data_IF_935961083086
#
_entry.id   IF_935961083086
#
_cell.length_a   1.000
_cell.length_b   1.000
_cell.length_c   1.000
_cell.angle_alpha   90.00
_cell.angle_beta   90.00
_cell.angle_gamma   90.00
#
_symmetry.space_group_name_H-M   'P 1'
#
loop_
_entity.id
_entity.type
_entity.pdbx_description
1 polymer ?
#
# COMPACT_ATOMS: atom_id res chain seq x y z
N UNK A 1 -40.06 67.73 21.42
CA UNK A 1 -38.65 67.57 21.20
C UNK A 1 -38.03 66.60 20.11
N UNK A 2 -37.57 66.45 19.51
CA UNK A 2 -37.70 65.09 18.38
C UNK A 2 -36.12 64.62 19.33
N UNK A 3 -36.20 63.25 18.46
CA UNK A 3 -34.64 62.68 19.06
C UNK A 3 -35.14 60.88 19.10
N UNK A 4 -34.25 60.02 19.50
CA UNK A 4 -34.59 58.69 19.84
C UNK A 4 -35.39 58.63 20.78
N UNK A 5 -36.33 57.62 20.63
CA UNK A 5 -37.70 57.48 21.57
C UNK A 5 -37.50 56.13 22.14
N UNK A 6 -36.80 55.20 21.75
CA UNK A 6 -36.80 53.65 22.35
C UNK A 6 -35.86 53.86 23.12
N UNK A 7 -36.26 52.53 24.25
CA UNK A 7 -35.41 53.07 25.50
C UNK A 7 -34.64 51.34 25.37
N UNK A 8 -34.11 50.99 24.49
CA UNK A 8 -33.17 49.74 24.01
C UNK A 8 -31.71 50.32 23.50
N UNK A 9 -32.56 51.36 22.48
CA UNK A 9 -31.08 52.26 21.81
C UNK A 9 -30.61 52.90 22.64
N UNK A 10 -28.80 52.66 22.39
CA UNK A 10 -27.95 53.51 22.93
C UNK A 10 -27.92 54.87 23.19
N UNK A 11 -28.62 55.59 22.76
CA UNK A 11 -29.04 57.33 21.80
C UNK A 11 -29.98 57.78 22.60
N UNK A 12 -30.86 56.77 23.92
CA UNK A 12 -32.20 57.07 23.86
C UNK A 12 -32.48 57.96 24.54
N UNK A 13 -33.06 58.73 24.45
CA UNK A 13 -33.58 60.29 25.08
C UNK A 13 -34.69 60.13 25.76
N UNK A 14 -34.93 60.54 27.03
CA UNK A 14 -36.35 60.47 27.47
C UNK A 14 -37.07 61.46 27.76
N UNK A 15 -36.72 62.67 27.10
CA UNK A 15 -37.40 63.73 26.98
C UNK A 15 -38.11 64.26 25.45
N UNK A 16 -37.17 62.70 24.51
CA UNK A 16 -38.18 62.73 23.39
C UNK A 16 -39.55 62.84 23.09
N UNK A 17 -40.36 63.03 22.33
CA UNK A 17 -41.73 63.24 22.34
C UNK A 17 -42.16 62.65 21.23
N UNK A 18 -41.24 62.85 20.30
CA UNK A 18 -41.39 62.33 18.38
C UNK A 18 -40.48 61.78 18.32
N UNK A 19 -40.41 60.46 17.96
CA UNK A 19 -39.43 60.22 17.37
C UNK A 19 -38.53 60.81 15.78
N UNK A 20 -37.05 60.93 15.93
CA UNK A 20 -37.06 61.25 14.35
C UNK A 20 -35.99 60.47 13.78
N UNK A 21 -36.06 59.08 14.10
CA UNK A 21 -35.13 57.86 13.44
C UNK A 21 -33.60 58.05 13.75
N UNK A 22 -32.74 58.34 14.72
CA UNK A 22 -32.08 58.62 15.48
C UNK A 22 -31.37 57.53 16.12
N UNK A 23 -32.52 56.48 16.38
CA UNK A 23 -32.16 55.23 17.25
C UNK A 23 -30.63 54.36 16.36
N UNK A 24 -29.93 54.63 17.73
CA UNK A 24 -29.01 53.98 17.34
C UNK A 24 -28.69 52.13 18.47
N UNK A 25 -27.96 51.82 17.80
CA UNK A 25 -27.48 50.25 18.52
C UNK A 25 -26.16 50.27 18.74
N UNK A 26 -26.16 49.79 19.77
CA UNK A 26 -24.17 49.17 20.45
C UNK A 26 -23.71 48.61 19.32
N UNK A 27 -22.35 48.94 18.63
CA UNK A 27 -21.62 47.93 17.60
C UNK A 27 -20.88 46.73 18.88
N UNK A 28 -20.28 46.08 17.98
CA UNK A 28 -19.15 44.96 18.67
C UNK A 28 -18.22 45.48 19.63
N UNK A 29 -17.97 47.10 19.74
CA UNK A 29 -16.88 47.30 20.46
C UNK A 29 -17.83 48.16 21.57
N UNK A 30 -19.19 48.13 21.84
CA UNK A 30 -19.71 49.32 22.33
C UNK A 30 -20.41 50.34 22.04
N UNK A 31 -19.93 50.92 20.99
CA UNK A 31 -19.89 52.43 20.20
C UNK A 31 -20.95 52.29 20.01
N UNK A 32 -21.61 53.57 20.32
CA UNK A 32 -23.63 54.12 19.69
C UNK A 32 -23.50 54.21 18.07
N UNK A 33 -24.18 53.17 17.80
CA UNK A 33 -23.95 54.00 15.89
C UNK A 33 -22.75 53.72 15.40
N UNK A 34 -21.54 53.04 16.27
CA UNK A 34 -20.48 52.48 15.06
C UNK A 34 -20.07 51.31 14.49
N UNK A 35 -19.40 51.55 13.45
CA UNK A 35 -19.42 50.27 12.14
C UNK A 35 -18.79 49.24 12.84
N UNK A 36 -18.39 49.15 13.99
CA UNK A 36 -17.46 48.25 14.61
C UNK A 36 -15.95 48.26 14.36
N UNK A 37 -14.98 47.26 14.38
CA UNK A 37 -14.17 47.16 14.25
C UNK A 37 -13.80 46.46 12.59
N UNK A 38 -12.37 46.67 11.98
CA UNK A 38 -11.99 46.56 10.46
C UNK A 38 -12.14 45.19 10.69
N UNK A 39 -12.77 44.36 9.58
CA UNK A 39 -12.37 43.34 9.70
C UNK A 39 -10.89 42.51 9.66
N UNK A 40 -10.70 41.54 10.63
CA UNK A 40 -9.56 41.11 11.07
C UNK A 40 -8.83 41.94 12.03
N UNK A 41 -9.38 43.17 13.08
CA UNK A 41 -9.29 43.66 13.61
C UNK A 41 -10.18 43.64 15.59
N UNK A 42 -9.37 43.76 16.96
CA UNK A 42 -10.63 43.73 17.65
C UNK A 42 -10.84 45.58 17.97
N UNK A 43 -11.28 45.54 18.71
CA UNK A 43 -11.83 47.49 19.11
C UNK A 43 -10.80 48.38 19.23
N UNK A 44 -9.71 47.96 19.58
CA UNK A 44 -8.30 48.74 19.86
C UNK A 44 -7.46 48.52 18.92
N UNK A 45 -8.05 48.15 18.08
CA UNK A 45 -6.99 47.80 16.63
C UNK A 45 -6.19 47.13 16.84
N UNK A 46 -6.14 46.06 17.28
CA UNK A 46 -5.07 44.91 17.34
C UNK A 46 -6.16 43.93 16.28
N UNK A 47 -4.26 43.56 15.42
CA UNK A 47 -4.80 42.11 14.78
C UNK A 47 -5.55 40.77 15.75
N UNK A 48 -6.71 40.62 15.25
CA UNK A 48 -7.49 38.92 15.35
C UNK A 48 -6.99 37.92 14.31
N UNK A 49 -6.43 37.09 14.22
CA UNK A 49 -6.35 36.00 13.15
C UNK A 49 -6.80 34.61 13.38
N UNK A 50 -8.18 34.71 14.59
CA UNK A 50 -9.32 33.78 14.25
C UNK A 50 -8.09 32.45 15.11
N UNK A 51 -8.42 31.61 13.93
CA UNK A 51 -7.86 29.95 13.63
C UNK A 51 -6.13 30.13 13.13
N UNK A 52 -5.73 30.87 12.50
CA UNK A 52 -4.67 31.40 11.89
C UNK A 52 -3.76 32.08 13.18
N UNK A 53 -2.58 32.26 12.71
CA UNK A 53 -1.48 32.49 13.55
C UNK A 53 -1.07 33.92 13.10
N UNK A 54 -0.66 34.75 13.89
CA UNK A 54 0.20 35.62 13.72
C UNK A 54 1.92 35.82 13.54
N UNK A 55 1.97 36.13 12.30
CA UNK A 55 3.22 36.68 11.67
C UNK A 55 3.46 38.14 12.09
N UNK A 56 5.03 38.24 13.13
CA UNK A 56 5.46 39.76 13.35
C UNK A 56 6.38 39.59 12.26
N UNK A 57 6.42 40.61 11.27
CA UNK A 57 7.66 41.20 10.03
C UNK A 57 8.39 42.48 10.61
N UNK A 58 9.78 42.06 10.70
CA UNK A 58 10.71 43.42 11.14
C UNK A 58 10.80 43.84 9.99
N UNK A 59 11.28 45.11 9.31
CA UNK A 59 11.43 45.73 8.28
C UNK A 59 12.66 46.80 8.61
N UNK A 60 13.38 46.90 8.01
CA UNK A 60 14.85 47.81 8.30
C UNK A 60 15.67 48.64 7.18
N UNK A 61 16.07 49.58 7.43
CA UNK A 61 16.40 50.40 6.01
C UNK A 61 17.95 51.28 6.87
N UNK A 62 19.09 51.14 6.07
CA UNK A 62 20.24 51.12 6.74
C UNK A 62 20.20 52.99 6.51
N UNK A 63 19.88 53.52 6.01
CA UNK A 63 19.82 55.62 5.49
C UNK A 63 18.48 55.90 6.04
N UNK A 64 17.62 55.05 6.31
CA UNK A 64 16.17 55.57 6.92
C UNK A 64 15.59 56.30 5.69
N UNK A 65 15.74 56.73 4.66
CA UNK A 65 15.09 57.23 3.44
C UNK A 65 13.90 56.21 2.71
N UNK A 66 13.71 54.78 3.56
CA UNK A 66 12.93 54.33 3.17
C UNK A 66 13.60 53.68 2.39
N UNK A 67 12.76 52.39 1.70
CA UNK A 67 13.21 51.75 0.61
C UNK A 67 13.07 51.20 -0.58
N UNK A 68 12.74 52.55 -0.79
CA UNK A 68 13.38 52.87 -2.53
C UNK A 68 12.58 52.58 -3.53
N UNK A 69 11.27 51.85 -3.38
CA UNK A 69 10.57 50.97 -4.57
C UNK A 69 10.98 49.40 -4.23
N UNK A 70 11.47 49.15 -3.12
CA UNK A 70 11.47 47.82 -2.71
C UNK A 70 10.37 47.64 -1.70
N UNK A 71 9.28 46.37 -2.19
CA UNK A 71 8.09 45.76 -1.56
C UNK A 71 8.62 44.37 -0.78
N UNK A 72 8.14 43.96 0.25
CA UNK A 72 8.21 42.61 1.05
C UNK A 72 6.21 42.22 0.53
N UNK A 73 6.46 40.85 -0.35
CA UNK A 73 5.26 40.55 -0.42
C UNK A 73 5.68 39.14 0.63
N UNK A 74 4.11 38.84 1.40
CA UNK A 74 3.97 37.79 2.02
C UNK A 74 2.69 37.55 1.64
N UNK A 75 2.36 36.23 1.04
CA UNK A 75 1.27 35.69 0.02
C UNK A 75 0.51 36.70 -0.71
N UNK A 76 1.04 37.71 -1.41
CA UNK A 76 0.16 38.88 -1.98
C UNK A 76 0.18 39.82 -1.32
N UNK A 77 -0.21 39.65 0.07
CA UNK A 77 0.16 41.54 0.75
C UNK A 77 1.78 41.75 0.98
N UNK A 78 1.73 43.22 0.65
CA UNK A 78 3.31 44.01 0.48
C UNK A 78 3.04 45.04 1.29
N UNK A 79 4.65 44.56 1.96
CA UNK A 79 4.99 45.64 2.91
C UNK A 79 5.85 46.74 2.29
N UNK A 80 5.83 47.99 2.80
CA UNK A 80 7.02 48.93 2.56
C UNK A 80 7.21 49.88 3.72
N UNK A 81 8.00 50.98 3.48
CA UNK A 81 7.84 52.13 4.17
C UNK A 81 8.51 53.20 3.76
N UNK A 82 8.16 54.18 4.07
CA UNK A 82 8.50 55.96 3.09
C UNK A 82 9.60 56.35 3.40
N UNK A 83 9.82 56.40 5.46
CA UNK A 83 10.87 57.18 6.12
C UNK A 83 11.04 56.12 7.42
N UNK A 84 12.75 56.34 7.64
CA UNK A 84 12.83 55.69 9.24
C UNK A 84 13.55 54.58 8.93
N UNK A 85 14.42 54.06 9.85
CA UNK A 85 15.28 52.71 10.12
C UNK A 85 14.59 51.67 10.23
N UNK A 86 13.82 51.35 10.82
CA UNK A 86 13.08 50.13 11.08
C UNK A 86 11.44 50.73 10.89
N UNK A 87 10.55 49.56 10.19
CA UNK A 87 9.11 49.31 10.21
C UNK A 87 8.68 47.85 10.69
N UNK A 88 7.72 47.94 11.57
CA UNK A 88 7.23 46.45 12.49
C UNK A 88 6.23 46.43 11.58
N UNK A 89 5.21 45.39 11.08
CA UNK A 89 4.22 44.82 10.60
C UNK A 89 3.85 43.48 11.55
N UNK A 90 2.37 43.25 10.99
CA UNK A 90 1.94 42.02 11.67
C UNK A 90 0.85 41.76 10.36
N UNK A 91 0.89 40.17 10.13
CA UNK A 91 -0.35 39.73 8.87
C UNK A 91 -0.98 38.52 9.76
N UNK A 92 -1.76 37.94 9.75
CA UNK A 92 -2.48 36.75 9.79
C UNK A 92 -1.52 35.70 8.38
N UNK A 93 -1.12 34.21 9.22
CA UNK A 93 -1.18 32.93 8.16
C UNK A 93 -1.59 32.14 9.09
N UNK A 94 -2.40 31.78 8.33
CA UNK A 94 -3.00 29.57 8.54
C UNK A 94 -2.44 29.04 8.21
N UNK A 95 -1.56 27.62 9.38
CA UNK A 95 -0.62 27.00 8.80
C UNK A 95 -1.24 26.11 8.13
N UNK A 96 -2.42 26.01 8.14
CA UNK A 96 -3.36 24.49 7.39
C UNK A 96 -3.36 25.06 6.05
N UNK A 97 -3.43 26.59 5.58
CA UNK A 97 -3.08 26.46 3.88
C UNK A 97 -2.32 26.10 3.38
N UNK A 98 -0.93 25.92 4.32
CA UNK A 98 0.04 25.60 3.19
C UNK A 98 1.11 26.97 3.05
N UNK A 99 2.08 26.42 2.27
CA UNK A 99 3.23 27.29 2.12
C UNK A 99 2.90 28.79 1.85
N UNK A 100 3.94 29.00 2.60
CA UNK A 100 3.83 30.92 3.04
C UNK A 100 4.86 31.55 1.87
N UNK A 101 4.53 32.16 0.54
CA UNK A 101 5.44 32.61 0.04
C UNK A 101 5.89 34.34 0.18
N UNK A 102 7.23 34.19 0.24
CA UNK A 102 8.05 35.28 0.27
C UNK A 102 8.81 36.32 -0.65
N UNK A 103 8.13 37.35 -1.17
CA UNK A 103 9.41 37.93 -2.55
C UNK A 103 9.63 39.58 -1.81
N UNK A 104 10.78 39.41 -1.96
CA UNK A 104 11.82 40.75 -1.77
C UNK A 104 11.51 41.66 -3.06
N UNK A 105 11.09 42.35 -3.55
CA UNK A 105 11.16 42.95 -5.20
C UNK A 105 12.87 43.69 -4.72
N UNK A 106 12.92 44.15 -6.59
CA UNK A 106 14.47 44.88 -6.31
C UNK A 106 13.85 46.33 -6.64
N UNK A 107 14.10 47.09 -5.58
CA UNK A 107 14.44 48.29 -5.74
C UNK A 107 15.53 49.19 -5.86
N UNK A 108 15.90 50.41 -5.60
CA UNK A 108 16.54 51.34 -6.16
C UNK A 108 18.13 50.92 -5.64
N UNK A 109 17.84 50.54 -4.23
CA UNK A 109 19.04 50.47 -2.91
C UNK A 109 18.99 49.01 -2.52
N UNK A 110 19.11 47.86 -3.34
CA UNK A 110 18.53 46.81 -2.21
C UNK A 110 19.71 46.10 -1.05
N UNK A 111 20.57 47.04 -1.37
CA UNK A 111 21.77 46.78 -0.37
C UNK A 111 21.51 47.27 1.59
N UNK A 112 20.60 48.11 1.64
CA UNK A 112 20.06 48.93 2.63
C UNK A 112 18.49 48.19 3.58
N UNK A 113 18.29 47.25 2.22
CA UNK A 113 16.62 46.60 2.73
C UNK A 113 17.29 45.35 3.36
N UNK A 114 16.79 44.71 4.92
CA UNK A 114 17.01 43.84 5.59
C UNK A 114 15.50 43.69 6.13
N UNK A 115 14.91 42.44 6.63
CA UNK A 115 13.76 42.02 6.59
C UNK A 115 13.84 40.70 7.60
N UNK A 116 12.79 40.46 8.79
CA UNK A 116 13.42 39.15 9.12
C UNK A 116 11.53 39.07 9.52
N UNK A 117 10.90 37.80 8.88
CA UNK A 117 9.72 36.94 9.69
C UNK A 117 9.79 36.16 10.80
N UNK A 118 8.98 36.32 11.59
CA UNK A 118 8.64 35.48 12.92
C UNK A 118 7.28 35.10 13.60
N UNK A 119 7.43 33.59 13.93
CA UNK A 119 6.12 33.59 14.49
C UNK A 119 5.33 34.48 15.83
N UNK A 120 3.89 34.20 16.40
CA UNK A 120 3.42 34.76 17.39
C UNK A 120 4.73 34.39 18.91
N UNK A 121 5.62 33.59 18.55
CA UNK A 121 6.63 33.69 20.26
C UNK A 121 7.45 34.40 20.00
N UNK A 122 8.06 34.67 18.78
CA UNK A 122 9.56 35.76 18.15
C UNK A 122 10.57 34.73 17.79
N UNK A 123 10.52 33.05 17.57
CA UNK A 123 11.29 32.74 16.41
C UNK A 123 11.48 33.26 14.89
N UNK A 124 12.31 33.32 14.62
CA UNK A 124 12.58 33.82 13.36
C UNK A 124 12.21 32.66 12.56
N UNK A 125 11.16 32.74 11.49
CA UNK A 125 10.89 31.55 10.40
C UNK A 125 11.22 31.74 9.26
N UNK A 126 12.30 32.71 8.61
CA UNK A 126 13.21 33.32 7.59
C UNK A 126 13.10 34.65 7.19
N UNK A 127 14.55 35.37 7.06
CA UNK A 127 14.92 36.34 6.97
C UNK A 127 15.82 37.08 5.94
N UNK A 128 15.51 38.14 4.95
CA UNK A 128 16.27 38.47 3.91
C UNK A 128 16.78 39.65 3.72
N UNK A 129 17.21 40.28 2.08
CA UNK A 129 17.38 41.34 2.26
C UNK A 129 16.78 41.37 0.63
N UNK A 130 16.94 42.36 0.15
CA UNK A 130 16.35 42.63 -1.59
C UNK A 130 17.42 42.24 -2.73
N UNK A 131 17.53 41.91 -3.87
CA UNK A 131 15.63 41.10 -3.85
C UNK A 131 16.02 39.75 -3.39
N UNK A 132 14.79 38.77 -2.64
CA UNK A 132 14.37 38.15 -2.66
C UNK A 132 13.67 36.42 -2.94
N UNK A 133 13.63 35.77 -2.87
CA UNK A 133 12.69 34.80 -3.58
C UNK A 133 12.51 33.23 -2.98
N UNK A 134 11.96 32.94 -1.83
CA UNK A 134 11.80 31.95 -0.83
C UNK A 134 10.55 31.84 -0.46
N UNK A 135 10.46 30.43 0.34
CA UNK A 135 9.11 30.09 1.10
C UNK A 135 9.47 29.62 2.33
N UNK A 136 8.35 29.51 3.25
CA UNK A 136 8.65 28.90 4.32
C UNK A 136 6.88 27.99 5.08
N UNK A 137 7.42 26.72 5.60
CA UNK A 137 5.69 26.02 5.76
C UNK A 137 5.37 25.35 4.80
N UNK A 138 6.70 24.73 3.75
CA UNK A 138 6.29 24.23 3.10
C UNK A 138 6.90 22.38 2.83
N UNK A 139 6.37 21.96 3.99
CA UNK A 139 6.67 20.49 4.27
C UNK A 139 5.91 19.91 2.75
N UNK A 140 7.16 18.89 1.75
CA UNK A 140 6.83 18.51 0.82
C UNK A 140 6.38 17.14 1.40
N UNK A 141 4.63 16.61 0.51
CA UNK A 141 4.59 15.07 1.35
C UNK A 141 5.59 13.98 0.98
N UNK A 142 6.00 13.22 2.10
CA UNK A 142 7.15 12.27 2.45
C UNK A 142 6.23 10.76 1.51
N UNK A 143 6.73 10.89 0.35
CA UNK A 143 6.37 10.10 -0.98
C UNK A 143 7.28 8.37 -0.35
N UNK A 144 6.24 7.32 -0.56
CA UNK A 144 6.89 5.87 -0.16
C UNK A 144 5.64 5.30 -0.20
N UNK A 145 5.64 3.84 0.00
CA UNK A 145 4.61 2.41 0.22
C UNK A 145 4.14 2.94 1.38
N UNK A 146 2.51 3.18 0.88
CA UNK A 146 1.61 3.39 2.23
C UNK A 146 1.18 2.29 2.67
N UNK A 147 1.25 0.89 2.20
CA UNK A 147 0.84 -0.40 2.35
C UNK A 147 1.25 -1.20 3.52
N UNK A 148 0.75 -1.02 4.76
CA UNK A 148 1.41 -2.23 5.49
C UNK A 148 1.54 -3.27 6.07
N UNK A 149 0.90 -4.43 4.42
CA UNK A 149 0.91 -5.49 4.24
C UNK A 149 2.10 -5.57 3.04
N UNK A 150 3.04 -4.34 2.89
CA UNK A 150 4.07 -4.50 1.62
C UNK A 150 5.19 -4.72 2.60
N UNK A 151 6.56 -5.60 1.64
CA UNK A 151 7.94 -5.64 2.48
C UNK A 151 8.48 -3.99 2.57
N UNK A 152 8.29 -3.43 2.30
CA UNK A 152 9.11 -1.87 2.22
C UNK A 152 8.00 -0.68 2.51
N UNK A 153 6.80 -1.14 3.86
CA UNK A 153 5.47 -0.45 3.95
C UNK A 153 6.72 1.00 4.49
N UNK A 154 6.36 2.06 4.20
CA UNK A 154 7.04 3.78 5.17
C UNK A 154 5.89 4.02 5.79
N UNK A 155 5.96 3.95 7.25
CA UNK A 155 5.03 4.55 8.15
C UNK A 155 5.24 6.43 8.01
N UNK A 156 6.15 6.44 7.70
CA UNK A 156 6.49 8.46 7.57
C UNK A 156 5.71 8.98 5.93
N UNK A 157 5.30 7.85 5.00
CA UNK A 157 4.44 8.13 3.66
C UNK A 157 3.16 8.43 3.85
N UNK A 158 3.31 9.78 3.72
CA UNK A 158 1.71 10.73 3.03
C UNK A 158 0.87 9.99 1.72
N UNK A 159 2.12 10.02 0.97
CA UNK A 159 1.44 9.40 -0.15
C UNK A 159 2.22 8.55 -0.80
N UNK A 160 1.03 7.69 -1.45
CA UNK A 160 2.22 6.54 -1.90
C UNK A 160 2.14 6.87 -3.48
N UNK A 161 3.80 6.38 -3.60
CA UNK A 161 4.60 6.34 -5.05
C UNK A 161 4.43 5.34 -5.87
N UNK A 162 3.74 4.13 -5.71
CA UNK A 162 3.21 3.65 -5.94
C UNK A 162 4.43 2.07 -5.70
N UNK A 163 5.55 2.49 -4.91
CA UNK A 163 7.13 1.19 -4.47
C UNK A 163 6.62 0.54 -4.14
N UNK A 164 5.50 -0.05 -3.13
CA UNK A 164 5.22 -1.09 -3.02
C UNK A 164 5.87 -2.63 -3.27
N UNK A 165 6.16 -3.30 -2.43
CA UNK A 165 6.84 -4.44 -2.91
C UNK A 165 5.90 -5.42 -2.05
N UNK A 166 5.61 -7.08 -2.69
CA UNK A 166 4.82 -7.67 -2.00
C UNK A 166 5.46 -8.54 -1.90
N UNK A 167 5.63 -9.50 -1.25
CA UNK A 167 5.84 -11.22 -0.83
C UNK A 167 5.39 -11.90 -2.22
N UNK A 168 6.01 -12.94 -3.10
CA UNK A 168 5.12 -13.33 -4.26
C UNK A 168 3.94 -14.07 -3.72
N UNK A 169 3.02 -13.58 -4.26
CA UNK A 169 1.95 -14.31 -3.89
C UNK A 169 2.11 -16.13 -4.05
N UNK A 170 2.50 -17.05 -3.52
CA UNK A 170 2.40 -18.45 -3.57
C UNK A 170 0.88 -19.34 -3.68
N UNK A 171 1.35 -19.55 -4.89
CA UNK A 171 -0.11 -20.74 -5.76
C UNK A 171 -0.08 -21.89 -4.74
N UNK A 172 -1.42 -22.10 -4.49
CA UNK A 172 -1.82 -23.28 -3.75
C UNK A 172 -2.30 -24.15 -4.69
N UNK A 173 -2.06 -25.75 -3.72
CA UNK A 173 -3.26 -26.90 -4.28
C UNK A 173 -3.68 -27.32 -3.49
N UNK A 174 -4.84 -27.55 -2.90
CA UNK A 174 -5.60 -28.53 -2.06
C UNK A 174 -5.24 -29.74 -2.49
N UNK A 175 -5.21 -30.69 -1.88
CA UNK A 175 -5.61 -32.44 -2.18
C UNK A 175 -6.51 -33.35 -0.96
N UNK A 176 -7.49 -33.62 -1.60
CA UNK A 176 -8.26 -34.08 -0.37
C UNK A 176 -7.93 -35.47 -0.35
N UNK A 177 -7.42 -36.02 0.50
CA UNK A 177 -6.51 -37.56 0.95
C UNK A 177 -7.89 -38.20 1.73
N UNK A 178 -8.20 -39.83 1.24
CA UNK A 178 -9.06 -40.58 2.04
C UNK A 178 -8.17 -41.32 2.53
N UNK A 179 -9.14 -41.84 3.93
CA UNK A 179 -8.54 -42.66 4.78
C UNK A 179 -7.87 -43.90 3.83
N UNK A 180 -6.86 -44.30 4.86
CA UNK A 180 -6.21 -45.56 3.67
C UNK A 180 -4.90 -45.13 2.80
N UNK A 181 -5.18 -46.15 1.87
CA UNK A 181 -4.09 -45.27 1.00
C UNK A 181 -4.67 -44.55 0.17
N UNK A 182 -3.28 -44.21 -0.57
CA UNK A 182 -3.71 -43.10 -1.90
C UNK A 182 -2.69 -42.73 -2.48
N UNK A 183 -2.45 -42.53 -3.96
CA UNK A 183 -1.60 -41.84 -4.56
C UNK A 183 -2.10 -40.48 -5.00
N UNK A 184 -0.51 -39.73 -4.77
CA UNK A 184 -0.98 -38.05 -4.66
C UNK A 184 0.24 -37.71 -5.65
N UNK A 185 -0.22 -36.15 -6.06
CA UNK A 185 1.30 -36.13 -7.24
C UNK A 185 0.28 -34.21 -6.87
N UNK A 186 1.65 -33.59 -7.41
CA UNK A 186 1.12 -31.96 -7.44
C UNK A 186 1.87 -31.52 -8.72
N UNK A 187 1.10 -30.04 -8.99
CA UNK A 187 0.94 -29.58 -10.10
C UNK A 187 1.80 -28.09 -9.22
N UNK A 188 2.28 -28.08 -8.30
CA UNK A 188 2.51 -26.74 -7.50
C UNK A 188 4.31 -27.21 -7.19
N UNK A 189 5.65 -26.65 -7.42
CA UNK A 189 6.53 -26.83 -6.64
C UNK A 189 6.25 -25.90 -5.56
N UNK A 190 6.63 -26.84 -4.36
CA UNK A 190 6.84 -26.26 -3.27
C UNK A 190 7.71 -25.50 -3.11
N UNK A 191 7.47 -24.29 -2.01
CA UNK A 191 8.77 -23.47 -1.48
C UNK A 191 9.68 -24.44 -0.60
N UNK A 192 9.46 -24.66 0.24
CA UNK A 192 10.30 -25.99 0.81
C UNK A 192 10.10 -27.90 0.23
N UNK A 193 10.84 -28.40 -0.64
CA UNK A 193 10.30 -29.17 -0.76
C UNK A 193 10.84 -30.31 0.25
N UNK A 194 11.22 -30.68 0.84
CA UNK A 194 11.39 -31.76 2.10
C UNK A 194 10.13 -32.34 1.75
N UNK A 195 10.11 -33.11 2.55
CA UNK A 195 8.85 -34.30 2.30
C UNK A 195 8.14 -34.09 4.20
N UNK A 196 9.12 -33.19 4.84
CA UNK A 196 8.89 -33.02 6.18
C UNK A 196 8.26 -31.78 6.36
N UNK A 197 7.95 -30.47 5.53
CA UNK A 197 7.55 -29.72 5.44
C UNK A 197 5.97 -30.45 3.85
N UNK A 198 6.65 -30.45 3.21
CA UNK A 198 5.26 -31.09 2.37
C UNK A 198 4.24 -31.50 2.96
N UNK A 199 4.43 -32.73 3.56
CA UNK A 199 3.82 -33.12 4.31
C UNK A 199 2.95 -32.55 5.79
N UNK A 200 3.77 -32.37 6.50
CA UNK A 200 3.13 -31.18 7.60
C UNK A 200 2.04 -30.53 8.00
N UNK A 201 0.51 -30.63 6.46
CA UNK A 201 -0.98 -30.67 6.98
C UNK A 201 -1.28 -31.52 7.50
N UNK A 202 -0.28 -33.05 7.30
CA UNK A 202 -1.22 -33.85 7.47
C UNK A 202 -0.65 -35.24 7.87
N UNK A 203 0.65 -34.24 8.95
CA UNK A 203 1.56 -34.92 10.06
C UNK A 203 0.28 -35.83 11.31
N UNK A 204 -0.64 -35.42 11.62
CA UNK A 204 -1.54 -35.68 13.04
C UNK A 204 -1.98 -37.58 11.92
N UNK A 205 -2.51 -37.30 11.25
CA UNK A 205 -2.87 -38.56 10.39
C UNK A 205 -1.98 -39.46 9.37
N UNK A 206 -1.31 -39.20 9.20
CA UNK A 206 -0.03 -39.82 8.64
C UNK A 206 0.58 -41.01 9.10
N UNK A 207 0.82 -42.33 8.53
CA UNK A 207 1.10 -43.21 8.69
C UNK A 207 2.97 -43.24 7.97
N UNK A 208 2.57 -43.68 7.07
CA UNK A 208 3.57 -43.55 6.15
C UNK A 208 3.87 -42.73 4.25
N UNK A 209 4.47 -42.04 4.16
CA UNK A 209 4.69 -41.79 2.40
C UNK A 209 5.60 -42.63 1.67
N UNK A 210 5.46 -42.55 0.71
CA UNK A 210 6.64 -43.52 -0.28
C UNK A 210 6.69 -42.87 -1.96
N UNK A 211 7.81 -43.20 -2.09
CA UNK A 211 8.09 -43.04 -3.65
C UNK A 211 7.88 -44.36 -4.22
N UNK A 212 8.63 -44.09 -5.90
CA UNK A 212 8.17 -45.06 -6.89
C UNK A 212 9.16 -46.20 -6.90
N UNK A 213 10.61 -45.61 -5.80
CA UNK A 213 11.74 -46.43 -5.44
C UNK A 213 11.91 -47.55 -4.65
N UNK A 214 10.53 -47.07 -3.56
CA UNK A 214 10.23 -48.01 -2.25
C UNK A 214 10.75 -46.70 -0.56
N UNK A 215 11.49 -45.90 -0.77
CA UNK A 215 11.93 -45.14 0.10
C UNK A 215 10.58 -44.41 0.93
N UNK A 216 11.25 -44.38 1.83
CA UNK A 216 9.99 -44.03 2.90
C UNK A 216 10.24 -42.67 3.60
N UNK A 217 8.97 -42.09 4.09
CA UNK A 217 8.51 -41.47 5.25
C UNK A 217 8.05 -41.53 5.84
N UNK A 218 8.36 -41.92 7.44
CA UNK A 218 8.14 -42.09 8.34
C UNK A 218 7.68 -40.77 9.65
N UNK A 219 7.03 -40.33 10.03
CA UNK A 219 6.87 -39.30 11.03
C UNK A 219 7.10 -39.26 12.31
N UNK A 220 6.04 -40.56 12.63
CA UNK A 220 6.58 -41.23 13.67
C UNK A 220 7.85 -42.07 14.37
N UNK A 221 9.10 -41.97 13.68
CA UNK A 221 10.14 -42.29 13.55
C UNK A 221 11.43 -41.06 13.16
N UNK A 222 10.71 -39.98 13.31
CA UNK A 222 11.54 -39.09 12.37
C UNK A 222 12.28 -39.26 11.46
N UNK A 223 12.12 -39.87 10.44
CA UNK A 223 13.17 -40.68 9.32
C UNK A 223 12.38 -39.88 7.82
N UNK A 224 12.61 -39.33 6.90
CA UNK A 224 12.63 -38.79 5.80
C UNK A 224 13.86 -39.52 5.13
N UNK A 225 13.12 -40.88 4.36
CA UNK A 225 14.05 -41.77 3.31
C UNK A 225 13.78 -41.04 2.31
N UNK A 226 13.34 -40.12 1.67
CA UNK A 226 12.57 -39.52 0.34
C UNK A 226 13.54 -38.44 0.23
N UNK A 227 13.89 -37.47 1.26
CA UNK A 227 13.89 -36.20 0.58
C UNK A 227 13.35 -34.87 0.70
N UNK A 228 13.67 -34.25 -0.66
CA UNK A 228 12.68 -33.74 -1.21
C UNK A 228 11.68 -34.37 -2.21
N UNK A 229 10.39 -33.57 -2.80
CA UNK A 229 9.44 -33.95 -3.29
C UNK A 229 9.92 -33.70 -5.07
N UNK A 230 10.24 -34.43 -5.67
CA UNK A 230 10.44 -34.43 -6.93
C UNK A 230 9.00 -34.26 -7.89
N UNK A 231 8.87 -33.12 -8.65
CA UNK A 231 7.16 -32.48 -9.32
C UNK A 231 6.95 -33.58 -10.45
N UNK A 232 7.99 -34.48 -10.88
CA UNK A 232 7.77 -35.30 -12.26
C UNK A 232 6.85 -36.62 -11.61
N UNK A 233 7.22 -37.03 -9.98
CA UNK A 233 6.83 -38.07 -9.86
C UNK A 233 5.31 -38.11 -8.84
N UNK A 234 4.92 -38.90 -8.65
CA UNK A 234 3.98 -39.75 -7.81
C UNK A 234 4.35 -39.82 -6.44
N UNK A 235 3.60 -40.16 -5.59
CA UNK A 235 3.75 -40.75 -3.98
C UNK A 235 2.82 -41.21 -3.53
N UNK A 236 3.25 -42.56 -2.76
CA UNK A 236 1.98 -43.27 -2.24
C UNK A 236 1.97 -42.75 -0.70
N UNK A 237 0.61 -42.34 -0.31
CA UNK A 237 0.59 -42.26 0.91
C UNK A 237 -0.52 -42.66 1.92
N UNK A 238 -0.36 -43.31 2.98
CA UNK A 238 -1.50 -43.93 4.14
C UNK A 238 -2.02 -42.89 5.50
N UNK A 239 -2.84 -42.68 5.06
CA UNK A 239 -3.99 -42.08 6.33
C UNK A 239 -4.05 -42.93 7.30
N UNK A 240 -4.59 -42.12 8.95
CA UNK A 240 -5.35 -42.99 9.67
C UNK A 240 -6.63 -42.17 9.93
N UNK A 241 -6.69 -41.55 9.20
CA UNK A 241 -8.39 -40.61 8.99
C UNK A 241 -7.92 -39.72 7.66
N UNK A 242 -9.06 -39.37 6.51
CA UNK A 242 -9.14 -38.59 5.87
C UNK A 242 -8.78 -36.96 6.21
N UNK A 243 -7.96 -36.44 5.12
CA UNK A 243 -7.76 -34.95 5.64
C UNK A 243 -6.84 -34.07 4.16
N UNK A 244 -6.72 -32.68 4.50
CA UNK A 244 -6.34 -31.97 3.18
C UNK A 244 -5.31 -32.02 3.19
N UNK A 245 -4.65 -32.45 2.15
CA UNK A 245 -2.99 -31.82 1.97
C UNK A 245 -2.92 -30.64 1.20
N UNK A 246 -2.45 -29.42 1.97
CA UNK A 246 -2.01 -28.23 1.55
C UNK A 246 -1.04 -27.84 0.86
N UNK A 247 -0.04 -27.60 -0.36
CA UNK A 247 1.26 -27.71 -0.91
C UNK A 247 0.83 -25.64 -1.50
N UNK A 248 1.72 -25.20 -0.97
CA UNK A 248 2.22 -23.55 -1.44
C UNK A 248 3.31 -23.74 -2.20
N UNK A 249 3.31 -22.95 -3.14
CA UNK A 249 4.68 -22.81 -3.99
C UNK A 249 4.59 -21.98 -5.59
N UNK A 250 5.25 -22.22 -6.19
CA UNK A 250 5.10 -21.98 -7.66
C UNK A 250 4.16 -22.98 -8.10
N UNK A 251 2.79 -22.25 -9.00
CA UNK A 251 2.46 -23.66 -10.07
C UNK A 251 3.37 -23.84 -11.46
N UNK A 252 3.45 -25.00 -11.76
CA UNK A 252 4.27 -25.66 -12.86
C UNK A 252 3.45 -24.87 -13.66
N UNK A 253 3.78 -25.04 -15.10
CA UNK A 253 3.13 -25.11 -16.66
C UNK A 253 3.58 -26.63 -17.38
N UNK A 254 2.72 -27.07 -17.45
CA UNK A 254 2.46 -28.66 -17.67
C UNK A 254 3.15 -28.66 -19.04
N UNK A 255 3.39 -27.49 -20.05
CA UNK A 255 3.98 -27.45 -21.33
C UNK A 255 5.37 -27.29 -21.48
N UNK A 256 6.01 -26.73 -20.00
CA UNK A 256 7.49 -26.26 -20.11
C UNK A 256 8.03 -27.19 -18.91
N UNK A 257 7.67 -28.11 -18.44
CA UNK A 257 8.05 -29.28 -17.46
C UNK A 257 8.28 -30.31 -17.72
N UNK A 258 9.67 -30.60 -18.30
CA UNK A 258 9.48 -32.09 -18.86
C UNK A 258 9.57 -33.24 -17.96
N UNK A 259 8.90 -34.14 -18.37
CA UNK A 259 8.53 -35.24 -17.65
C UNK A 259 9.90 -36.44 -17.67
N UNK A 260 10.39 -36.71 -17.04
CA UNK A 260 11.38 -38.62 -17.40
C UNK A 260 10.92 -39.64 -16.61
N UNK A 261 10.59 -40.68 -17.44
CA UNK A 261 10.05 -41.91 -17.40
C UNK A 261 10.96 -43.40 -17.73
N UNK A 262 11.63 -44.07 -16.59
CA UNK A 262 12.59 -45.20 -16.96
C UNK A 262 11.80 -46.25 -17.54
N UNK A 263 12.49 -46.78 -18.85
CA UNK A 263 12.14 -48.37 -18.69
C UNK A 263 11.67 -48.88 -17.34
N UNK A 264 10.51 -49.91 -17.28
CA UNK A 264 10.04 -49.79 -16.06
C UNK A 264 9.22 -49.81 -15.58
N UNK A 265 9.23 -49.47 -13.88
CA UNK A 265 8.29 -49.29 -13.61
C UNK A 265 7.96 -47.79 -13.27
N UNK A 266 7.64 -46.48 -13.36
CA UNK A 266 7.30 -45.74 -12.38
C UNK A 266 6.16 -45.26 -11.56
N UNK A 267 6.52 -44.42 -10.81
CA UNK A 267 4.78 -43.40 -10.13
C UNK A 267 5.62 -42.05 -10.71
N UNK A 268 4.50 -41.42 -11.54
CA UNK A 268 4.67 -39.98 -12.29
C UNK A 268 3.67 -39.61 -11.47
N UNK A 269 3.38 -38.06 -11.98
CA UNK A 269 2.50 -36.72 -11.46
C UNK A 269 1.42 -36.45 -12.46
N UNK A 270 0.70 -36.25 -12.61
CA UNK A 270 -0.29 -35.40 -13.26
C UNK A 270 -0.23 -33.85 -13.10
N UNK A 271 0.28 -32.93 -14.06
CA UNK A 271 1.20 -31.62 -13.89
C UNK A 271 0.04 -30.58 -14.42
N UNK A 272 -1.36 -30.82 -14.50
CA UNK A 272 -2.41 -30.22 -15.05
C UNK A 272 -2.94 -29.45 -14.03
N UNK A 273 -3.57 -28.40 -13.69
CA UNK A 273 -4.57 -28.15 -12.84
C UNK A 273 -6.13 -28.58 -12.99
N UNK A 274 -5.96 -28.80 -14.12
CA UNK A 274 -7.75 -29.34 -14.57
C UNK A 274 -7.48 -31.04 -15.34
N UNK A 275 -8.51 -32.01 -15.01
CA UNK A 275 -9.08 -33.04 -15.90
C UNK A 275 -8.47 -33.32 -17.21
N UNK A 276 -8.29 -34.19 -17.59
CA UNK A 276 -7.78 -34.22 -19.12
C UNK A 276 -7.68 -36.14 -19.34
N UNK A 277 -8.34 -35.98 -21.01
CA UNK A 277 -8.26 -37.45 -21.23
C UNK A 277 -6.76 -38.20 -21.19
N UNK A 278 -6.65 -39.05 -20.77
CA UNK A 278 -5.50 -40.19 -20.16
C UNK A 278 -4.68 -40.27 -21.95
N UNK A 279 -5.54 -40.52 -22.88
CA UNK A 279 -5.28 -41.18 -24.17
C UNK A 279 -4.42 -39.86 -24.77
N UNK A 280 -5.16 -38.65 -24.43
CA UNK A 280 -4.54 -37.14 -24.95
C UNK A 280 -3.33 -37.43 -24.21
N UNK A 281 -3.16 -37.37 -22.88
CA UNK A 281 -2.01 -36.67 -22.16
C UNK A 281 -1.28 -37.20 -22.40
N UNK A 282 -0.86 -39.06 -22.68
CA UNK A 282 -0.42 -39.75 -22.78
C UNK A 282 0.17 -40.19 -24.38
N UNK A 283 -0.55 -39.53 -25.20
CA UNK A 283 -0.33 -39.83 -26.75
C UNK A 283 1.09 -39.91 -27.34
N UNK A 284 1.72 -38.74 -26.76
CA UNK A 284 3.24 -38.92 -27.16
C UNK A 284 4.12 -40.11 -27.01
N UNK A 285 3.88 -40.54 -25.42
CA UNK A 285 4.57 -41.95 -25.37
C UNK A 285 3.84 -43.19 -25.45
N UNK A 286 2.55 -43.27 -26.14
CA UNK A 286 1.60 -44.11 -25.94
C UNK A 286 1.93 -45.48 -26.54
N UNK A 287 3.31 -45.74 -27.66
CA UNK A 287 3.93 -47.00 -27.79
C UNK A 287 4.97 -47.60 -26.77
N UNK A 288 5.24 -46.83 -25.89
CA UNK A 288 6.22 -47.32 -24.55
C UNK A 288 5.08 -47.73 -23.49
N UNK A 289 3.75 -47.48 -23.45
CA UNK A 289 3.47 -47.82 -22.37
C UNK A 289 2.56 -49.24 -22.47
N UNK A 290 3.17 -49.94 -21.63
CA UNK A 290 2.62 -51.45 -21.14
C UNK A 290 1.22 -51.09 -20.17
N UNK A 291 1.24 -50.48 -19.56
CA UNK A 291 -0.05 -50.13 -18.35
C UNK A 291 0.18 -48.65 -17.69
N UNK A 292 -0.94 -48.12 -17.55
CA UNK A 292 -1.54 -47.37 -16.51
C UNK A 292 -2.12 -47.79 -15.60
N UNK A 293 -1.79 -47.36 -14.07
CA UNK A 293 -2.34 -47.39 -13.31
C UNK A 293 -3.08 -46.65 -12.29
N UNK A 294 -4.30 -46.67 -11.28
CA UNK A 294 -4.24 -46.14 -10.54
C UNK A 294 -4.35 -46.71 -9.20
N UNK A 295 -4.25 -45.71 -7.41
CA UNK A 295 -3.87 -47.02 -6.60
C UNK A 295 -5.00 -47.91 -6.17
N UNK A 296 -6.20 -47.46 -6.53
CA UNK A 296 -7.31 -48.68 -6.50
C UNK A 296 -7.11 -49.75 -7.54
N UNK A 297 -6.46 -49.70 -8.35
CA UNK A 297 -6.00 -50.98 -9.33
C UNK A 297 -6.84 -50.78 -11.10
N UNK A 298 -7.77 -49.80 -10.91
CA UNK A 298 -8.22 -49.55 -12.31
C UNK A 298 -6.89 -49.52 -13.65
N UNK A 299 -7.35 -49.11 -14.28
CA UNK A 299 -6.36 -49.20 -15.14
C UNK A 299 -6.61 -49.16 -17.28
N UNK A 300 -5.60 -48.60 -17.52
CA UNK A 300 -5.30 -48.35 -18.98
C UNK A 300 -4.11 -49.30 -19.34
N UNK A 301 -4.44 -50.14 -20.35
CA UNK A 301 -3.89 -51.32 -21.42
C UNK A 301 -4.27 -50.82 -22.94
N UNK A 302 -3.09 -50.03 -23.38
CA UNK A 302 -3.20 -49.79 -25.19
C UNK A 302 -2.80 -50.71 -26.15
N UNK A 303 -2.72 -51.64 -25.42
CA UNK A 303 -2.76 -53.00 -26.35
C UNK A 303 -3.68 -53.58 -26.35
N UNK A 304 -4.38 -53.69 -25.54
CA UNK A 304 -6.16 -54.20 -25.29
C UNK A 304 -6.74 -53.13 -25.94
N UNK A 305 -6.75 -52.07 -26.56
CA UNK A 305 -7.27 -51.12 -26.23
C UNK A 305 -8.53 -50.53 -25.11
N UNK A 306 -7.75 -50.79 -23.92
CA UNK A 306 -9.17 -50.44 -22.91
C UNK A 306 -8.69 -49.56 -21.82
N UNK A 307 -9.15 -48.71 -21.79
CA UNK A 307 -9.45 -47.55 -20.90
C UNK A 307 -10.13 -47.58 -19.50
N UNK A 308 -9.67 -47.72 -18.52
CA UNK A 308 -10.71 -47.83 -17.21
C UNK A 308 -10.50 -47.06 -16.58
N UNK A 309 -9.46 -46.12 -16.89
CA UNK A 309 -9.03 -44.78 -15.91
C UNK A 309 -9.82 -43.62 -16.36
N UNK A 310 -10.04 -43.74 -17.77
CA UNK A 310 -11.07 -42.45 -18.21
C UNK A 310 -9.92 -40.86 -18.23
N UNK A 311 -9.87 -40.13 -16.95
CA UNK A 311 -8.92 -39.09 -17.17
C UNK A 311 -8.02 -38.76 -16.00
N UNK A 312 -7.11 -38.09 -16.36
CA UNK A 312 -6.42 -37.77 -15.03
C UNK A 312 -7.00 -36.77 -14.41
N UNK A 313 -6.69 -36.68 -13.24
CA UNK A 313 -7.13 -35.79 -12.31
C UNK A 313 -6.01 -35.09 -11.46
N UNK A 314 -6.30 -33.95 -11.45
CA UNK A 314 -5.45 -33.10 -10.62
C UNK A 314 -5.50 -33.49 -9.49
N UNK A 315 -4.33 -33.53 -8.86
CA UNK A 315 -3.91 -34.39 -7.31
C UNK A 315 -3.64 -35.53 -6.94
N UNK A 316 -3.87 -36.18 -8.47
CA UNK A 316 -3.58 -37.72 -8.28
C UNK A 316 -2.09 -38.20 -8.89
N UNK A 317 -1.45 -39.05 -8.27
CA UNK A 317 -0.18 -39.80 -8.85
C UNK A 317 -0.52 -41.00 -9.31
N UNK A 318 0.14 -41.35 -10.37
CA UNK A 318 -0.27 -42.77 -11.12
C UNK A 318 0.87 -43.73 -11.54
N UNK A 319 0.87 -44.48 -11.75
CA UNK A 319 1.68 -46.24 -12.03
C UNK A 319 1.72 -46.48 -13.40
N UNK A 320 3.22 -46.03 -13.72
CA UNK A 320 3.17 -46.81 -15.31
C UNK A 320 4.24 -47.99 -15.12
N UNK A 321 4.48 -48.58 -16.21
CA UNK A 321 5.21 -49.13 -16.86
C UNK A 321 5.58 -49.42 -17.97
N UNK A 322 6.65 -49.03 -18.40
CA UNK A 322 7.09 -48.72 -19.64
C UNK A 322 8.14 -49.74 -20.30
N UNK A 323 7.99 -50.05 -21.53
CA UNK A 323 9.29 -50.39 -22.37
C UNK A 323 10.64 -50.09 -22.18
N UNK A 324 10.82 -48.92 -22.91
CA UNK A 324 12.21 -47.96 -23.07
C UNK A 324 11.89 -46.65 -22.00
N UNK A 325 12.67 -45.95 -21.96
CA UNK A 325 12.98 -44.73 -21.01
C UNK A 325 12.42 -43.46 -22.15
N UNK A 326 11.95 -42.79 -21.70
CA UNK A 326 10.99 -41.73 -22.28
C UNK A 326 11.04 -40.15 -21.82
N UNK A 327 11.05 -39.28 -22.25
CA UNK A 327 10.90 -37.91 -21.81
C UNK A 327 9.38 -37.31 -22.85
N UNK A 328 8.80 -36.62 -22.18
CA UNK A 328 7.67 -36.09 -22.73
C UNK A 328 7.23 -34.75 -21.96
N UNK A 329 6.41 -33.55 -23.00
CA UNK A 329 5.77 -32.67 -21.74
C UNK A 329 3.80 -33.10 -21.92
N UNK A 330 3.48 -32.45 -20.67
CA UNK A 330 1.85 -32.40 -21.11
C UNK A 330 1.32 -31.31 -21.89
N UNK A 331 0.02 -31.10 -22.39
CA UNK A 331 -0.60 -30.39 -23.48
C UNK A 331 -0.37 -29.08 -21.68
N UNK A 332 -0.67 -27.73 -22.47
CA UNK A 332 -1.22 -26.67 -21.14
C UNK A 332 -2.44 -26.81 -21.21
N UNK A 333 -2.65 -26.77 -19.88
CA UNK A 333 -3.98 -26.20 -19.23
C UNK A 333 -5.23 -25.97 -20.09
#
# INVERSE_FOLDING_TARGET
MSGCTDPSACNYNASAEVDDGSCAELDECGDCGGDGPLPGYDCDGNIECGSGALLSVEMVDSYGDGWNGTDLIINGESFTFQTGYSESASLCYNPSEGCVSVTATQGSYPTEVSWTISDASGQELISGGAPFAGEFNCDEPVSGCTNPDALNYNADAEVDDGSCEFAPVADSQTIDLPEGWYTFSTYIQPVNPSMDDVLAPVYNSLIIAKDGEGLAYLPNFDFNGIGDLNNGEGYMIKLSSANDLTITGTKLLPQAYQMELNAGWNMFSYLRDSSGNLEQMLAPILNEIVIVKTFDGTAYLPEWDYNGIGDLISGEGYQAKLNSSVTFYYPGN
#
